data_IF_046315656312
#
_entry.id   IF_046315656312
#
_cell.length_a   1.000
_cell.length_b   1.000
_cell.length_c   1.000
_cell.angle_alpha   90.00
_cell.angle_beta   90.00
_cell.angle_gamma   90.00
#
_symmetry.space_group_name_H-M   'P 1'
#
loop_
_entity.id
_entity.type
_entity.pdbx_description
1 polymer ?
#
# COMPACT_ATOMS: atom_id res chain seq x y z
N UNK A 1 -9.62 -7.12 59.14
CA UNK A 1 -9.60 -6.29 58.36
C UNK A 1 -8.19 -6.78 57.30
N UNK A 2 -7.41 -7.82 57.44
CA UNK A 2 -6.89 -8.37 56.25
C UNK A 2 -7.59 -8.90 54.99
N UNK A 3 -8.73 -9.15 54.86
CA UNK A 3 -9.35 -9.48 53.97
C UNK A 3 -10.14 -8.46 52.78
N UNK A 4 -10.25 -7.06 53.56
CA UNK A 4 -10.83 -5.65 53.13
C UNK A 4 -9.69 -5.20 52.11
N UNK A 5 -8.44 -5.44 52.97
CA UNK A 5 -7.15 -5.37 51.55
C UNK A 5 -7.15 -6.08 50.79
N UNK A 6 -7.27 -7.17 50.36
CA UNK A 6 -6.98 -7.69 49.18
C UNK A 6 -8.11 -7.64 48.26
N UNK A 7 -9.65 -7.24 48.58
CA UNK A 7 -10.61 -7.36 48.23
C UNK A 7 -10.23 -5.26 47.29
N UNK A 8 -9.36 -4.52 48.31
CA UNK A 8 -9.15 -3.12 47.51
C UNK A 8 -8.30 -3.47 46.67
N UNK A 9 -7.42 -4.43 46.84
CA UNK A 9 -6.24 -4.71 45.83
C UNK A 9 -6.89 -5.72 44.42
N UNK A 10 -7.81 -6.10 44.62
CA UNK A 10 -8.64 -7.08 43.46
C UNK A 10 -9.15 -6.04 42.56
N UNK A 11 -9.62 -5.21 43.46
CA UNK A 11 -10.52 -3.71 42.88
C UNK A 11 -9.82 -2.83 41.96
N UNK A 12 -8.56 -2.76 42.58
CA UNK A 12 -7.14 -1.42 41.71
C UNK A 12 -7.25 -1.91 40.35
N UNK A 13 -7.01 -3.22 40.71
CA UNK A 13 -6.03 -4.10 39.72
C UNK A 13 -6.86 -4.32 38.31
N UNK A 14 -8.05 -4.34 38.90
CA UNK A 14 -9.42 -4.45 37.55
C UNK A 14 -9.70 -2.85 37.27
N UNK A 15 -9.34 -1.94 38.23
CA UNK A 15 -9.73 -0.39 37.34
C UNK A 15 -8.74 -0.54 36.45
N UNK A 16 -7.42 -0.55 37.14
CA UNK A 16 -6.13 -0.36 35.76
C UNK A 16 -6.16 -0.88 34.94
N UNK A 17 -6.43 -2.29 34.59
CA UNK A 17 -6.67 -3.12 33.53
C UNK A 17 -7.59 -2.58 32.54
N UNK A 18 -8.96 -2.18 33.09
CA UNK A 18 -10.16 -1.86 32.44
C UNK A 18 -9.74 0.11 31.67
N UNK A 19 -9.12 0.65 32.58
CA UNK A 19 -8.43 1.81 31.68
C UNK A 19 -7.09 1.74 30.80
N UNK A 20 -6.46 0.59 30.93
CA UNK A 20 -5.47 -0.04 30.13
C UNK A 20 -6.27 -0.39 29.07
N UNK A 21 -7.60 -0.66 28.74
CA UNK A 21 -7.80 -1.06 27.79
C UNK A 21 -8.34 0.12 26.74
N UNK A 22 -7.39 1.17 26.90
CA UNK A 22 -8.12 2.02 25.70
C UNK A 22 -7.58 1.23 24.50
N UNK A 23 -8.51 0.63 23.59
CA UNK A 23 -8.77 0.45 22.55
C UNK A 23 -9.06 1.70 21.36
N UNK A 24 -7.80 2.35 21.01
CA UNK A 24 -8.06 2.96 19.56
C UNK A 24 -8.01 1.84 18.71
N UNK A 25 -9.66 1.95 18.70
CA UNK A 25 -10.42 1.06 17.31
C UNK A 25 -9.65 1.63 16.22
N UNK A 26 -9.63 1.59 14.93
CA UNK A 26 -9.27 2.38 13.59
C UNK A 26 -10.94 2.29 13.61
N UNK A 27 -11.27 3.68 13.68
CA UNK A 27 -12.09 4.52 13.15
C UNK A 27 -12.73 4.40 11.77
N UNK A 28 -13.82 3.25 11.87
CA UNK A 28 -14.46 3.02 10.15
C UNK A 28 -14.69 3.74 9.20
N UNK A 29 -14.55 5.07 10.12
CA UNK A 29 -14.75 6.37 9.16
C UNK A 29 -13.51 6.55 8.31
N UNK A 30 -12.41 5.99 8.60
CA UNK A 30 -10.84 6.49 8.40
C UNK A 30 -10.09 4.86 7.30
N UNK A 31 -11.59 3.67 7.33
CA UNK A 31 -10.94 2.67 6.15
C UNK A 31 -11.31 3.17 5.10
N UNK A 32 -10.10 3.00 3.98
CA UNK A 32 -10.32 3.11 2.79
C UNK A 32 -11.52 2.11 1.98
N UNK A 33 -12.34 2.62 1.53
CA UNK A 33 -13.66 2.12 1.17
C UNK A 33 -13.68 2.31 -0.62
N UNK A 34 -12.43 2.70 -0.96
CA UNK A 34 -12.29 3.18 -2.42
C UNK A 34 -12.31 2.11 -3.58
N UNK A 35 -11.44 1.12 -3.42
CA UNK A 35 -11.67 -0.38 -4.09
C UNK A 35 -12.94 -0.84 -3.92
N UNK A 36 -14.23 -1.23 -3.03
CA UNK A 36 -14.95 -1.56 -2.47
C UNK A 36 -16.12 -0.52 -3.74
N UNK A 37 -16.17 0.92 -3.80
CA UNK A 37 -16.70 1.67 -4.47
C UNK A 37 -16.53 1.31 -6.18
N UNK A 38 -15.44 1.30 -6.31
CA UNK A 38 -14.58 1.10 -7.64
C UNK A 38 -15.33 -0.50 -8.30
N UNK A 39 -15.57 -1.58 -7.36
CA UNK A 39 -15.92 -2.39 -7.57
C UNK A 39 -17.33 -2.73 -8.22
N UNK A 40 -17.78 -1.69 -7.12
CA UNK A 40 -19.68 -1.76 -6.77
C UNK A 40 -19.84 -0.98 -8.49
N UNK A 41 -19.12 -0.53 -8.65
CA UNK A 41 -19.73 0.76 -9.85
C UNK A 41 -19.00 0.00 -11.35
N UNK A 42 -18.36 -1.00 -11.53
CA UNK A 42 -17.84 -1.82 -12.49
C UNK A 42 -18.77 -3.00 -12.23
N UNK A 43 -19.16 -3.22 -11.48
CA UNK A 43 -20.48 -4.46 -11.63
C UNK A 43 -21.14 -4.92 -12.64
N UNK A 44 -21.60 -3.57 -12.95
CA UNK A 44 -22.47 -3.48 -14.44
C UNK A 44 -22.16 -3.13 -15.61
N UNK A 45 -20.46 -3.48 -15.43
CA UNK A 45 -19.25 -3.28 -16.67
C UNK A 45 -18.83 -4.32 -16.75
N UNK A 46 -19.51 -5.69 -17.56
CA UNK A 46 -19.05 -6.46 -17.36
C UNK A 46 -17.80 -6.38 -18.99
N UNK A 47 -18.05 -5.25 -19.80
CA UNK A 47 -16.97 -4.60 -20.85
C UNK A 47 -15.80 -3.44 -20.44
N UNK A 48 -16.34 -3.16 -19.80
CA UNK A 48 -15.07 -2.05 -19.24
C UNK A 48 -13.86 -2.81 -17.90
N UNK A 49 -13.40 -4.34 -18.19
CA UNK A 49 -11.94 -4.47 -17.59
C UNK A 49 -11.50 -3.45 -17.85
N UNK A 50 -11.09 -2.34 -17.22
CA UNK A 50 -9.81 -1.62 -17.27
C UNK A 50 -8.66 -2.00 -16.89
N UNK A 51 -8.28 -3.50 -17.09
CA UNK A 51 -7.32 -4.11 -16.33
C UNK A 51 -5.81 -2.74 -16.58
N UNK A 52 -4.62 -3.25 -15.88
CA UNK A 52 -4.10 -1.71 -15.72
C UNK A 52 -3.34 -1.76 -17.18
N UNK A 53 -3.87 -1.50 -17.85
CA UNK A 53 -2.99 -0.92 -19.49
C UNK A 53 -1.86 -0.37 -19.30
N UNK A 54 -1.19 -1.11 -19.45
CA UNK A 54 0.54 -0.32 -19.53
C UNK A 54 0.04 0.92 -21.08
N UNK A 55 -0.14 2.12 -20.18
CA UNK A 55 -0.32 3.42 -21.65
C UNK A 55 0.94 3.36 -22.31
N UNK A 56 1.21 2.98 -23.38
CA UNK A 56 2.51 2.97 -23.86
C UNK A 56 1.96 4.46 -24.61
N UNK A 57 3.57 4.96 -23.29
CA UNK A 57 3.77 6.51 -23.61
C UNK A 57 4.39 6.66 -25.01
N UNK A 58 3.72 7.50 -25.70
CA UNK A 58 4.08 8.20 -26.39
C UNK A 58 5.52 7.92 -26.94
N UNK A 59 5.66 7.41 -28.09
CA UNK A 59 7.65 6.91 -28.21
C UNK A 59 7.89 8.56 -27.94
N UNK A 60 8.69 8.49 -26.62
CA UNK A 60 9.71 9.04 -26.75
C UNK A 60 10.53 9.58 -27.78
N UNK A 61 10.62 10.91 -28.60
CA UNK A 61 12.24 10.77 -29.54
C UNK A 61 13.59 10.65 -28.74
N UNK A 62 13.29 9.62 -28.77
CA UNK A 62 14.76 8.87 -27.93
C UNK A 62 15.85 9.46 -29.23
N UNK A 63 16.68 10.39 -28.90
CA UNK A 63 17.59 10.90 -29.80
C UNK A 63 18.62 9.63 -30.34
N UNK A 64 19.03 10.04 -31.35
CA UNK A 64 20.19 8.75 -31.80
C UNK A 64 21.30 8.42 -30.88
N UNK A 65 20.96 7.49 -29.87
CA UNK A 65 22.19 6.96 -29.29
C UNK A 65 23.79 7.66 -29.86
N UNK A 66 24.19 8.58 -29.59
CA UNK A 66 25.47 9.07 -30.08
C UNK A 66 26.54 8.24 -29.24
N UNK A 67 27.70 7.88 -29.88
CA UNK A 67 29.28 7.51 -29.42
C UNK A 67 29.42 6.03 -30.24
N UNK A 68 30.62 5.26 -30.29
CA UNK A 68 31.03 3.96 -30.90
C UNK A 68 30.18 2.87 -30.45
N UNK A 69 29.78 1.93 -30.92
CA UNK A 69 28.75 0.77 -30.53
C UNK A 69 29.97 0.11 -29.94
N UNK A 70 30.06 -0.61 -29.21
CA UNK A 70 31.00 -1.71 -28.39
C UNK A 70 30.54 -3.16 -28.60
N UNK A 71 31.41 -3.92 -28.42
CA UNK A 71 30.97 -5.38 -28.26
C UNK A 71 30.54 -5.80 -27.27
N UNK A 72 29.75 -5.36 -26.41
CA UNK A 72 28.84 -5.70 -24.91
C UNK A 72 27.78 -5.57 -25.17
N UNK A 73 26.80 -6.30 -24.59
CA UNK A 73 25.39 -6.07 -24.77
C UNK A 73 24.81 -6.23 -23.54
N UNK A 74 23.74 -5.80 -23.07
CA UNK A 74 22.43 -5.55 -22.01
C UNK A 74 21.50 -5.88 -22.55
N UNK A 75 21.18 -7.14 -22.10
CA UNK A 75 19.78 -7.57 -22.51
C UNK A 75 19.45 -7.72 -24.07
N UNK A 76 18.45 -7.23 -24.51
CA UNK A 76 18.12 -6.80 -26.14
C UNK A 76 18.40 -5.41 -26.41
N UNK A 77 19.65 -4.68 -25.90
CA UNK A 77 20.02 -3.44 -26.31
C UNK A 77 21.51 -3.12 -26.53
N UNK A 78 22.09 -3.11 -27.30
CA UNK A 78 23.66 -2.93 -27.58
C UNK A 78 24.17 -1.53 -27.15
N UNK A 79 25.10 -1.49 -26.25
CA UNK A 79 26.11 -0.49 -25.55
C UNK A 79 26.95 0.39 -26.72
N UNK A 80 26.52 1.63 -25.98
CA UNK A 80 28.01 2.73 -27.05
C UNK A 80 28.81 3.65 -25.73
N UNK A 81 29.55 3.75 -26.63
CA UNK A 81 30.54 4.72 -25.65
C UNK A 81 30.44 5.85 -26.47
N UNK A 82 30.34 7.19 -25.35
CA UNK A 82 30.47 8.41 -26.02
C UNK A 82 31.71 8.98 -26.07
N UNK A 83 31.23 9.75 -27.53
CA UNK A 83 32.72 10.69 -28.11
C UNK A 83 32.52 11.85 -27.52
#
# INVERSE_FOLDING_TARGET
MKNWAFVAVIVALAVIWYVLKSREGFALEFVDKSNEQKTDQTRVSSFAQETNHFKMMPSQDIPPIGGIETPFRVNAFNSFVPV
#
